data_IF_499858395377
#
_entry.id   IF_499858395377
#
_cell.length_a   1.000
_cell.length_b   1.000
_cell.length_c   1.000
_cell.angle_alpha   90.00
_cell.angle_beta   90.00
_cell.angle_gamma   90.00
#
_symmetry.space_group_name_H-M   'P 1'
#
loop_
_entity.id
_entity.type
_entity.pdbx_description
1 polymer ?
#
# COMPACT_ATOMS: atom_id res chain seq x y z
N UNK A 1 32.90 -5.52 8.08
CA UNK A 1 31.86 -5.65 8.46
C UNK A 1 30.99 -5.31 7.30
N UNK A 2 30.52 -6.02 6.23
CA UNK A 2 29.48 -4.92 5.29
C UNK A 2 28.15 -5.61 6.09
N UNK A 3 27.72 -4.62 6.49
CA UNK A 3 25.96 -4.63 7.33
C UNK A 3 24.72 -5.34 6.30
N UNK A 4 24.22 -6.05 6.36
CA UNK A 4 23.47 -7.03 5.13
C UNK A 4 22.15 -5.66 5.38
N UNK A 5 22.13 -5.52 3.85
CA UNK A 5 20.65 -4.40 3.73
C UNK A 5 19.53 -5.47 4.26
N UNK A 6 19.41 -6.75 4.25
CA UNK A 6 18.55 -7.55 4.40
C UNK A 6 17.76 -7.41 5.55
N UNK A 7 19.08 -7.56 6.87
CA UNK A 7 18.78 -7.55 8.29
C UNK A 7 17.64 -6.00 8.29
N UNK A 8 18.34 -5.24 8.16
CA UNK A 8 17.76 -3.81 8.17
C UNK A 8 16.67 -3.77 7.90
N UNK A 9 16.00 -4.22 6.64
CA UNK A 9 15.24 -4.58 5.94
C UNK A 9 14.10 -5.16 6.70
N UNK A 10 14.63 -6.62 7.30
CA UNK A 10 13.50 -7.56 8.41
C UNK A 10 13.08 -6.34 9.50
N UNK A 11 14.43 -5.82 10.06
CA UNK A 11 13.95 -4.87 11.17
C UNK A 11 12.55 -3.87 10.78
N UNK A 12 12.67 -3.07 9.93
CA UNK A 12 12.23 -1.86 9.31
C UNK A 12 10.65 -2.53 9.41
N UNK A 13 10.68 -4.07 8.67
CA UNK A 13 9.67 -4.95 8.29
C UNK A 13 8.78 -5.01 9.59
N UNK A 14 9.19 -5.65 10.68
CA UNK A 14 8.95 -6.07 12.15
C UNK A 14 8.63 -4.90 12.81
N UNK A 15 8.81 -3.70 12.88
CA UNK A 15 8.39 -2.41 13.49
C UNK A 15 7.07 -1.97 12.82
N UNK A 16 7.14 -2.21 11.34
CA UNK A 16 5.89 -1.98 10.87
C UNK A 16 4.48 -2.54 10.73
N UNK A 17 5.02 -3.71 10.95
CA UNK A 17 4.01 -5.06 11.30
C UNK A 17 3.59 -4.43 12.35
N UNK A 18 4.49 -4.52 13.65
CA UNK A 18 4.07 -4.61 14.65
C UNK A 18 3.42 -3.14 15.16
N UNK A 19 3.76 -2.52 14.51
CA UNK A 19 2.98 -0.88 15.01
C UNK A 19 1.62 -0.63 13.87
N UNK A 20 1.54 -1.81 12.55
CA UNK A 20 0.46 -2.32 11.89
C UNK A 20 -0.66 -2.92 13.27
N UNK A 21 -0.25 -4.15 13.75
CA UNK A 21 -0.83 -4.71 14.61
C UNK A 21 -1.28 -3.72 15.65
N UNK A 22 -0.85 -3.13 16.74
CA UNK A 22 -1.17 -2.27 17.54
C UNK A 22 -2.19 -0.98 17.13
N UNK A 23 -2.20 -0.70 16.08
CA UNK A 23 -3.12 0.18 15.35
C UNK A 23 -4.31 -0.37 15.25
N UNK A 24 -4.35 -1.58 14.69
CA UNK A 24 -5.69 -2.41 14.63
C UNK A 24 -6.12 -2.61 15.43
N UNK A 25 -5.62 -2.79 17.31
CA UNK A 25 -6.31 -3.04 18.18
C UNK A 25 -6.71 -1.63 19.19
N UNK A 26 -6.38 -0.37 18.20
CA UNK A 26 -6.82 0.84 18.73
C UNK A 26 -7.80 1.09 17.75
N UNK A 27 -8.48 0.44 16.42
CA UNK A 27 -9.53 0.40 16.00
C UNK A 27 -8.90 1.98 15.10
N UNK A 28 -7.86 1.42 14.49
CA UNK A 28 -7.17 3.20 14.13
C UNK A 28 -6.08 1.84 12.62
N UNK A 29 -5.45 2.63 11.41
CA UNK A 29 -5.21 2.20 10.33
C UNK A 29 -3.57 3.38 9.79
N UNK A 30 -2.80 3.05 9.69
CA UNK A 30 -2.54 3.99 8.39
C UNK A 30 -2.43 4.73 7.71
N UNK A 31 -2.39 5.73 7.13
CA UNK A 31 -2.83 6.36 6.10
C UNK A 31 -1.52 6.17 4.82
N UNK A 32 -2.81 6.07 3.38
CA UNK A 32 -2.82 5.09 2.23
C UNK A 32 -0.85 6.10 1.80
N UNK A 33 -0.86 7.20 1.54
CA UNK A 33 0.52 8.15 1.74
C UNK A 33 2.23 7.48 2.48
N UNK A 34 1.49 6.88 3.54
CA UNK A 34 2.72 6.30 4.83
C UNK A 34 2.72 5.14 4.34
N UNK A 35 1.48 3.82 3.85
CA UNK A 35 1.75 2.78 4.15
C UNK A 35 1.94 2.60 2.88
N UNK A 36 1.78 2.93 1.62
CA UNK A 36 2.55 2.98 0.03
C UNK A 36 3.88 3.18 0.43
N UNK A 37 4.64 4.38 0.47
CA UNK A 37 5.71 4.67 0.80
C UNK A 37 6.93 3.39 1.58
N UNK A 38 6.17 2.99 2.60
CA UNK A 38 7.00 2.46 3.64
C UNK A 38 6.87 0.89 2.69
N UNK A 39 5.74 0.80 2.44
CA UNK A 39 6.09 -0.99 1.50
C UNK A 39 6.77 -0.73 0.78
N UNK A 40 6.68 -0.06 -0.26
CA UNK A 40 8.33 0.02 -1.54
C UNK A 40 8.90 0.35 -0.60
N UNK A 41 9.78 0.82 0.05
CA UNK A 41 10.93 0.76 0.78
C UNK A 41 11.38 -0.36 0.96
N UNK A 42 10.17 -1.73 1.57
CA UNK A 42 10.37 -2.37 2.36
C UNK A 42 10.74 -3.98 1.11
N UNK A 43 10.10 -3.54 -0.24
CA UNK A 43 10.10 -4.38 -0.97
C UNK A 43 11.24 -4.33 -2.05
N UNK A 44 12.06 -3.10 -2.14
CA UNK A 44 12.92 -2.17 -2.38
C UNK A 44 14.27 -3.08 -1.78
N UNK A 45 14.00 -3.09 -0.77
CA UNK A 45 14.96 -3.32 0.58
C UNK A 45 15.52 -5.03 0.35
N UNK A 46 14.37 -5.68 0.12
CA UNK A 46 14.58 -7.12 0.03
C UNK A 46 14.76 -7.29 -1.30
N UNK A 47 14.58 -6.78 -2.32
CA UNK A 47 14.92 -7.17 -3.73
C UNK A 47 16.56 -6.75 -3.26
N UNK A 48 17.37 -5.91 -3.11
CA UNK A 48 18.49 -5.41 -2.81
C UNK A 48 19.32 -6.37 -1.95
N UNK A 49 18.68 -6.82 -1.02
CA UNK A 49 19.17 -8.05 0.08
C UNK A 49 19.45 -8.90 -0.95
N UNK A 50 18.22 -9.81 -2.06
CA UNK A 50 18.34 -10.92 -2.12
C UNK A 50 19.51 -10.85 -3.19
N UNK A 51 19.95 -9.35 -4.40
CA UNK A 51 20.96 -9.40 -4.62
C UNK A 51 22.31 -9.44 -4.10
N UNK A 52 22.23 -8.92 -2.82
CA UNK A 52 23.58 -8.69 -1.97
C UNK A 52 23.83 -10.61 -1.77
N UNK A 53 23.21 -11.35 -1.66
CA UNK A 53 23.31 -12.40 -1.25
C UNK A 53 23.75 -13.33 -2.52
N UNK A 54 22.68 -13.09 -3.69
CA UNK A 54 23.49 -13.91 -4.24
C UNK A 54 24.91 -13.37 -5.08
N UNK A 55 24.85 -12.38 -4.76
CA UNK A 55 26.76 -11.45 -5.24
C UNK A 55 27.72 -12.49 -4.19
N UNK A 56 27.28 -12.84 -2.97
CA UNK A 56 27.70 -13.49 -2.06
C UNK A 56 28.42 -14.65 -2.71
N UNK A 57 27.42 -15.41 -3.53
CA UNK A 57 28.06 -16.87 -3.97
C UNK A 57 28.88 -17.05 -4.71
N UNK A 58 30.38 -17.44 -4.40
CA UNK A 58 31.21 -18.17 -4.86
C UNK A 58 31.07 -18.85 -6.19
N UNK A 59 30.43 -19.51 -6.32
CA UNK A 59 30.58 -20.49 -7.96
C UNK A 59 29.92 -19.67 -9.08
N UNK A 60 30.50 -19.39 -10.21
CA UNK A 60 30.62 -18.53 -11.16
C UNK A 60 29.48 -19.12 -11.61
N UNK A 61 29.23 -20.14 -12.24
CA UNK A 61 28.02 -20.56 -13.27
C UNK A 61 26.95 -20.57 -12.45
N UNK A 62 26.43 -20.89 -11.46
CA UNK A 62 25.43 -20.79 -10.84
C UNK A 62 25.06 -19.51 -10.19
N UNK A 63 26.05 -18.39 -9.70
CA UNK A 63 25.76 -16.77 -9.93
C UNK A 63 25.02 -16.22 -10.84
N UNK A 64 25.53 -16.66 -12.29
CA UNK A 64 25.44 -16.00 -13.41
C UNK A 64 23.54 -16.88 -13.87
N UNK A 65 23.39 -17.77 -13.09
CA UNK A 65 22.18 -18.83 -13.54
C UNK A 65 20.75 -18.38 -12.54
N UNK A 66 21.43 -17.80 -11.13
CA UNK A 66 20.83 -16.99 -10.23
C UNK A 66 20.16 -15.31 -10.84
N UNK A 67 21.31 -15.00 -11.02
CA UNK A 67 20.83 -13.37 -11.13
C UNK A 67 19.85 -13.11 -12.15
N UNK A 68 19.88 -14.19 -13.57
CA UNK A 68 19.11 -14.30 -14.49
C UNK A 68 17.87 -14.69 -14.44
N UNK A 69 17.75 -15.98 -13.26
CA UNK A 69 15.82 -16.38 -12.47
C UNK A 69 15.82 -15.09 -12.23
N UNK A 70 16.59 -14.39 -11.24
CA UNK A 70 15.92 -13.53 -10.07
C UNK A 70 15.67 -12.35 -10.78
N UNK A 71 16.37 -11.87 -11.74
CA UNK A 71 15.91 -10.52 -13.19
C UNK A 71 14.39 -11.00 -13.57
N UNK A 72 14.34 -12.53 -13.70
CA UNK A 72 13.17 -12.81 -14.81
C UNK A 72 12.18 -12.74 -13.71
N UNK A 73 12.38 -12.81 -12.28
CA UNK A 73 11.44 -13.05 -11.11
C UNK A 73 10.58 -11.56 -10.61
N UNK A 74 11.63 -10.13 -11.02
CA UNK A 74 11.24 -9.12 -10.70
C UNK A 74 10.73 -8.67 -11.92
N UNK A 75 10.82 -8.97 -13.35
CA UNK A 75 10.20 -8.41 -14.02
C UNK A 75 8.69 -9.18 -14.10
N UNK A 76 8.74 -10.70 -13.71
CA UNK A 76 7.36 -10.74 -13.77
C UNK A 76 6.30 -10.53 -12.52
N UNK A 77 7.11 -9.84 -11.30
CA UNK A 77 6.58 -8.80 -10.15
C UNK A 77 6.15 -7.66 -10.39
N UNK A 78 6.94 -7.25 -11.29
CA UNK A 78 6.88 -5.84 -11.33
C UNK A 78 5.53 -5.53 -12.93
N UNK A 79 5.55 -6.76 -13.59
CA UNK A 79 4.23 -6.64 -14.49
C UNK A 79 3.14 -6.96 -13.87
N UNK A 80 3.02 -8.21 -13.05
CA UNK A 80 1.87 -7.82 -12.27
C UNK A 80 1.90 -7.09 -11.25
N UNK A 81 2.06 -6.54 -10.47
CA UNK A 81 1.87 -5.42 -9.45
C UNK A 81 1.71 -3.96 -10.70
N UNK A 82 1.60 -3.98 -11.73
CA UNK A 82 1.29 -3.19 -12.42
C UNK A 82 -0.31 -3.21 -13.11
N UNK A 83 -0.44 -4.44 -13.50
CA UNK A 83 -1.86 -5.04 -13.57
C UNK A 83 -2.72 -4.89 -12.85
N UNK A 84 -2.09 -5.63 -10.98
CA UNK A 84 -2.87 -5.01 -9.90
C UNK A 84 -3.35 -3.45 -9.58
N UNK A 85 -2.25 -2.31 -10.16
CA UNK A 85 -2.22 -1.62 -9.58
C UNK A 85 -3.33 -0.89 -10.21
N UNK A 86 -3.12 -1.04 -11.87
CA UNK A 86 -4.04 -0.71 -12.84
C UNK A 86 -5.54 -1.40 -12.79
N UNK A 87 -6.06 -2.02 -11.72
CA UNK A 87 -7.06 -2.69 -11.63
C UNK A 87 -7.79 -2.25 -10.30
N UNK A 88 -6.97 -1.62 -9.22
CA UNK A 88 -7.32 -1.05 -8.18
C UNK A 88 -6.24 0.51 -7.72
N UNK A 89 -6.62 1.22 -8.84
CA UNK A 89 -6.84 2.46 -8.64
C UNK A 89 -7.42 3.47 -7.75
N UNK A 90 -7.19 2.93 -6.63
CA UNK A 90 -7.95 3.78 -5.43
C UNK A 90 -7.03 5.05 -4.97
N UNK A 91 -7.46 6.31 -5.31
CA UNK A 91 -6.91 7.13 -4.73
C UNK A 91 -7.36 7.95 -3.18
N UNK A 92 -6.72 7.95 -2.97
CA UNK A 92 -7.34 8.56 -1.40
C UNK A 92 -6.98 9.97 -1.83
N UNK A 93 -8.26 10.85 -1.46
CA UNK A 93 -8.40 12.16 -1.71
C UNK A 93 -8.34 13.09 -0.49
N UNK A 94 -7.44 14.17 -0.28
CA UNK A 94 -7.60 15.09 0.72
C UNK A 94 -8.66 15.01 1.95
N UNK A 95 -8.10 15.68 3.02
CA UNK A 95 -9.36 15.80 3.90
C UNK A 95 -10.78 16.73 3.78
N UNK A 96 -11.57 16.31 3.85
CA UNK A 96 -12.97 17.00 3.78
C UNK A 96 -13.46 17.19 4.64
N UNK A 97 -14.12 17.75 5.33
CA UNK A 97 -14.77 18.13 5.98
C UNK A 97 -16.30 17.75 5.59
N UNK A 98 -17.03 16.48 6.55
CA UNK A 98 -18.26 15.92 6.01
C UNK A 98 -19.37 16.98 6.11
N UNK A 99 -20.57 16.92 5.76
CA UNK A 99 -21.72 18.05 5.92
C UNK A 99 -22.34 18.47 7.09
N UNK A 100 -21.29 17.35 8.49
CA UNK A 100 -21.79 17.76 9.45
C UNK A 100 -20.35 18.11 10.61
N UNK A 101 -19.83 19.22 9.43
CA UNK A 101 -18.62 19.77 10.35
C UNK A 101 -17.49 18.86 10.99
N UNK A 102 -17.25 17.10 11.04
CA UNK A 102 -16.51 16.68 11.29
C UNK A 102 -15.40 16.23 9.80
N UNK A 103 -13.93 16.52 10.41
CA UNK A 103 -12.87 16.22 9.49
C UNK A 103 -12.89 14.44 9.00
N UNK A 104 -12.84 14.26 8.00
CA UNK A 104 -12.97 13.07 7.52
C UNK A 104 -11.56 12.82 5.93
N UNK A 105 -11.62 11.58 5.76
CA UNK A 105 -11.05 11.03 5.20
C UNK A 105 -11.52 10.25 4.12
N UNK A 106 -11.25 11.02 3.26
CA UNK A 106 -12.22 9.98 1.24
C UNK A 106 -11.52 9.21 0.86
N UNK A 107 -12.08 8.11 0.20
CA UNK A 107 -10.86 7.08 -0.69
C UNK A 107 -12.05 6.90 -1.54
N UNK A 108 -11.67 7.22 -2.97
CA UNK A 108 -12.19 7.13 -3.89
C UNK A 108 -11.60 5.60 -4.56
N UNK A 109 -12.66 4.83 -4.68
CA UNK A 109 -12.39 3.45 -5.52
C UNK A 109 -13.40 3.50 -6.56
N UNK A 110 -12.50 3.28 -7.50
CA UNK A 110 -13.20 3.65 -8.99
C UNK A 110 -13.54 1.70 -9.20
N UNK A 111 -14.76 1.62 -9.49
CA UNK A 111 -15.43 0.30 -9.82
C UNK A 111 -15.23 0.68 -11.24
N UNK A 112 -15.52 -0.31 -12.28
CA UNK A 112 -15.28 -0.43 -13.67
C UNK A 112 -16.57 0.44 -13.92
N UNK A 113 -17.86 0.65 -13.44
CA UNK A 113 -19.10 1.15 -13.76
C UNK A 113 -19.51 2.48 -12.70
N UNK A 114 -18.84 2.12 -11.49
CA UNK A 114 -19.47 3.55 -10.23
C UNK A 114 -18.17 3.60 -9.41
N UNK A 115 -18.53 4.93 -9.31
CA UNK A 115 -17.20 5.32 -8.33
C UNK A 115 -17.66 5.41 -6.76
N UNK A 116 -17.02 4.81 -5.89
CA UNK A 116 -17.70 4.91 -4.64
C UNK A 116 -16.36 5.21 -3.99
N UNK A 117 -17.42 6.66 -3.17
CA UNK A 117 -16.35 7.25 -2.13
C UNK A 117 -16.57 6.54 -0.62
N UNK A 118 -15.45 6.28 0.28
CA UNK A 118 -15.82 6.00 1.51
C UNK A 118 -14.93 6.90 2.39
N UNK A 119 -15.63 7.38 2.91
CA UNK A 119 -15.54 7.88 4.74
C UNK A 119 -14.78 7.29 5.60
N UNK A 120 -13.61 8.40 6.15
CA UNK A 120 -13.26 7.60 7.71
C UNK A 120 -13.16 8.82 8.40
N UNK A 121 -13.28 8.33 9.70
CA UNK A 121 -12.69 9.29 10.96
C UNK A 121 -11.79 9.86 10.77
N UNK A 122 -11.21 11.29 10.42
CA UNK A 122 -9.83 11.73 10.74
C UNK A 122 -9.00 11.79 12.21
N UNK A 123 -8.09 10.67 12.17
CA UNK A 123 -7.35 10.91 13.44
C UNK A 123 -6.19 11.80 13.52
N UNK A 124 -5.58 12.08 12.50
CA UNK A 124 -4.66 12.70 12.84
C UNK A 124 -3.62 12.69 11.58
N UNK A 125 -2.41 12.68 11.20
CA UNK A 125 -1.84 13.00 10.07
C UNK A 125 -1.40 11.93 9.65
N UNK A 126 -0.74 10.93 10.37
CA UNK A 126 -0.13 9.58 10.34
C UNK A 126 -1.20 8.99 9.85
N UNK A 127 -2.49 8.97 10.80
CA UNK A 127 -3.22 7.43 10.65
C UNK A 127 -4.81 8.04 10.94
N UNK A 128 -5.79 7.04 10.30
CA UNK A 128 -6.99 6.99 10.23
C UNK A 128 -7.47 6.20 11.50
N UNK A 129 -9.38 6.37 11.19
CA UNK A 129 -9.99 5.59 11.75
C UNK A 129 -9.84 4.51 10.95
N UNK A 130 -10.25 3.13 11.79
CA UNK A 130 -10.17 1.81 10.93
C UNK A 130 -11.96 1.30 10.51
N UNK A 131 -13.08 2.08 10.75
CA UNK A 131 -14.12 2.01 11.02
C UNK A 131 -14.70 2.88 9.88
N UNK A 132 -15.55 2.45 8.79
CA UNK A 132 -16.07 3.10 7.70
C UNK A 132 -17.41 4.01 8.55
N UNK A 133 -17.43 5.19 8.24
CA UNK A 133 -18.15 6.57 7.98
C UNK A 133 -19.53 5.94 7.64
N UNK A 134 -18.96 6.37 6.25
CA UNK A 134 -20.55 6.65 5.43
C UNK A 134 -19.68 5.87 3.33
N UNK A 135 -20.58 5.71 3.29
CA UNK A 135 -19.96 5.37 2.02
C UNK A 135 -21.19 5.98 0.92
N UNK A 136 -20.73 6.68 -0.41
CA UNK A 136 -21.34 7.28 -1.55
C UNK A 136 -21.31 6.50 -2.49
N UNK A 137 -22.29 6.00 -3.29
CA UNK A 137 -21.97 5.36 -5.09
C UNK A 137 -22.29 6.53 -5.73
N UNK A 138 -21.16 6.96 -6.92
CA UNK A 138 -21.54 7.48 -7.80
C UNK A 138 -21.64 6.66 -9.18
N UNK A 139 -22.72 7.29 -10.26
CA UNK A 139 -22.55 6.84 -11.46
C UNK A 139 -21.88 7.60 -12.44
N UNK A 140 -20.98 6.85 -13.14
CA UNK A 140 -19.92 7.06 -13.85
C UNK A 140 -20.44 8.05 -14.66
N UNK A 141 -20.20 9.62 -14.65
CA UNK A 141 -20.34 10.69 -15.41
C UNK A 141 -21.77 11.47 -14.67
N UNK A 142 -22.33 11.77 -13.82
CA UNK A 142 -23.36 12.35 -13.47
C UNK A 142 -22.54 13.71 -12.40
N UNK A 143 -21.94 13.17 -11.39
CA UNK A 143 -21.24 14.05 -10.29
C UNK A 143 -22.10 14.08 -9.05
N UNK A 144 -23.42 13.88 -9.21
CA UNK A 144 -24.31 13.12 -8.28
C UNK A 144 -24.12 12.64 -7.60
N UNK A 145 -24.63 12.31 -6.06
CA UNK A 145 -23.86 11.14 -5.18
C UNK A 145 -25.72 10.13 -5.96
N UNK A 146 -25.02 8.97 -6.23
CA UNK A 146 -26.21 8.34 -6.10
C UNK A 146 -26.65 7.99 -4.70
N UNK A 147 -28.20 8.04 -4.57
CA UNK A 147 -29.27 7.42 -3.53
C UNK A 147 -28.97 6.00 -3.45
N UNK A 148 -27.74 5.44 -2.67
CA UNK A 148 -27.47 4.17 -2.19
C UNK A 148 -28.82 4.00 -0.58
N UNK A 149 -30.24 3.94 -0.68
CA UNK A 149 -31.32 3.59 0.03
C UNK A 149 -30.46 2.36 0.97
N UNK A 150 -30.85 2.39 2.30
CA UNK A 150 -30.49 1.35 3.97
C UNK A 150 -29.38 0.10 3.65
#
# INVERSE_FOLDING_TARGET
MTKSILFWTVVVCAVFLTARWILSRCGLRFRTWIREPVTLLIAAGTAAGFLQLILCISVKPLKIALIVLWAAALIAFCYFGFWMFALSNRSEISSKTDFNGTRCIVEHEPVMWESRRRYYAYRGWFVRGKKLLHKEGYACGTGEPGDDEE
#
